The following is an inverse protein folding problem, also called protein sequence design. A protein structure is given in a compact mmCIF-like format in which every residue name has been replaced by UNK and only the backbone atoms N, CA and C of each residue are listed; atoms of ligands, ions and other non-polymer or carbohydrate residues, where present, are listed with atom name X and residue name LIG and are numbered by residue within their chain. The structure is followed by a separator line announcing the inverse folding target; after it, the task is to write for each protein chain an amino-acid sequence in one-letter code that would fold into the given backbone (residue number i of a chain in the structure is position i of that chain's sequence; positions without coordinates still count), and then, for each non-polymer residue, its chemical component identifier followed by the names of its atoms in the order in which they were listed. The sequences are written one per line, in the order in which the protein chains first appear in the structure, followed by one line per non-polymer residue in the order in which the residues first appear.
data_IF_048554396596
#
_entry.id   IF_048554396596
#
_cell.length_a   1.000
_cell.length_b   1.000
_cell.length_c   1.000
_cell.angle_alpha   90.00
_cell.angle_beta   90.00
_cell.angle_gamma   90.00
#
_symmetry.space_group_name_H-M   'P 1'
#
loop_
_entity.id
_entity.type
_entity.pdbx_description
1 polymer ?
#
# COMPACT_ATOMS: atom_id res chain seq x y z
N UNK A 1 3.94 18.50 -7.10
CA UNK A 1 5.72 18.73 -6.91
C UNK A 1 5.94 17.29 -6.71
N UNK A 2 5.46 16.13 -6.30
CA UNK A 2 6.19 15.29 -6.55
C UNK A 2 6.82 14.38 -7.63
N UNK A 3 5.72 14.95 -8.67
CA UNK A 3 5.71 14.05 -9.75
C UNK A 3 7.01 14.35 -10.82
N UNK A 4 7.80 15.77 -10.48
CA UNK A 4 9.03 16.85 -11.19
C UNK A 4 10.02 16.12 -10.85
N UNK A 5 10.21 15.60 -9.22
CA UNK A 5 11.29 14.50 -8.74
C UNK A 5 11.27 13.39 -9.72
N UNK A 6 10.61 13.00 -10.39
CA UNK A 6 10.82 11.68 -10.28
C UNK A 6 11.81 11.75 -12.25
N UNK A 7 11.44 12.98 -12.79
CA UNK A 7 12.95 12.88 -14.00
C UNK A 7 13.87 12.86 -13.78
N UNK A 8 14.68 13.58 -12.65
CA UNK A 8 15.90 13.08 -12.44
C UNK A 8 16.21 11.59 -11.92
N UNK A 9 15.52 11.14 -10.91
CA UNK A 9 15.84 9.84 -10.54
C UNK A 9 15.49 8.49 -11.65
N UNK A 10 15.08 8.64 -12.54
CA UNK A 10 14.71 7.51 -13.53
C UNK A 10 16.17 7.64 -14.42
N UNK A 11 16.54 8.86 -14.94
CA UNK A 11 17.97 9.12 -16.01
C UNK A 11 18.98 8.15 -15.46
N UNK A 12 19.38 8.68 -13.80
CA UNK A 12 20.03 8.23 -12.90
C UNK A 12 20.08 6.91 -12.75
N UNK A 13 18.72 5.98 -12.78
CA UNK A 13 18.73 4.66 -12.85
C UNK A 13 18.79 4.16 -13.77
N UNK A 14 18.65 4.83 -15.07
CA UNK A 14 18.71 3.54 -16.47
C UNK A 14 20.34 4.18 -16.57
N UNK A 15 20.77 5.01 -16.12
CA UNK A 15 22.32 4.48 -16.27
C UNK A 15 23.27 4.14 -15.59
N UNK A 16 22.85 3.92 -14.22
CA UNK A 16 23.22 3.07 -13.61
C UNK A 16 22.73 1.73 -13.67
N UNK A 17 22.20 1.10 -14.39
CA UNK A 17 20.90 -0.21 -14.82
C UNK A 17 20.43 -0.93 -13.96
N UNK A 18 19.98 0.37 -13.06
CA UNK A 18 19.02 0.12 -12.11
C UNK A 18 17.32 0.18 -12.73
N UNK A 19 16.48 -1.11 -12.37
CA UNK A 19 15.48 -1.16 -12.83
C UNK A 19 14.41 -0.44 -11.17
N UNK A 20 13.21 0.72 -11.83
CA UNK A 20 12.21 0.82 -10.48
C UNK A 20 11.05 -0.29 -10.52
N UNK A 21 11.28 -1.12 -8.92
CA UNK A 21 9.90 -1.87 -8.84
C UNK A 21 9.05 -1.33 -8.24
N UNK A 22 8.81 -0.63 -7.61
CA UNK A 22 7.27 0.03 -7.17
C UNK A 22 7.91 1.83 -6.55
N UNK A 23 6.44 1.90 -6.08
CA UNK A 23 6.30 3.35 -5.59
C UNK A 23 4.95 3.71 -4.63
N UNK A 24 5.27 4.51 -3.71
CA UNK A 24 3.70 4.81 -3.17
C UNK A 24 2.67 5.33 -4.00
N UNK A 25 1.47 4.58 -4.47
CA UNK A 25 0.85 5.13 -5.13
C UNK A 25 -0.34 6.16 -4.89
N UNK A 26 -0.82 6.01 -4.00
CA UNK A 26 -1.66 7.01 -3.41
C UNK A 26 -0.34 8.04 -2.44
N UNK A 27 -1.76 8.88 -2.11
CA UNK A 27 -0.87 10.12 -1.01
C UNK A 27 -1.59 10.74 0.23
N UNK A 28 -2.29 11.78 0.22
CA UNK A 28 -3.14 12.12 1.58
C UNK A 28 -4.30 11.93 1.55
N UNK A 29 -5.15 10.91 0.78
CA UNK A 29 -6.26 10.25 0.50
C UNK A 29 -6.21 9.26 0.84
N UNK A 30 -7.21 8.76 1.64
CA UNK A 30 -7.89 7.53 2.04
C UNK A 30 -9.04 6.55 1.65
N UNK A 31 -7.93 5.09 1.81
CA UNK A 31 -9.17 4.15 1.42
C UNK A 31 -10.66 3.77 2.19
N UNK A 32 -10.56 4.00 3.53
CA UNK A 32 -11.69 4.37 4.32
C UNK A 32 -12.59 4.99 4.79
N UNK A 33 -12.87 5.86 3.89
CA UNK A 33 -13.48 7.37 3.56
C UNK A 33 -14.43 7.58 1.96
N UNK A 34 -15.83 7.05 2.15
CA UNK A 34 -16.54 6.86 1.37
C UNK A 34 -16.23 8.00 0.43
N UNK A 35 -16.67 9.21 0.75
CA UNK A 35 -16.28 10.35 0.65
C UNK A 35 -15.18 10.68 -0.43
N UNK A 36 -14.06 10.50 0.09
CA UNK A 36 -12.77 10.50 -1.08
C UNK A 36 -12.61 9.23 -2.10
N UNK A 37 -13.46 8.11 -2.32
CA UNK A 37 -13.14 7.49 -3.47
C UNK A 37 -13.37 7.86 -4.38
N UNK A 38 -13.62 8.76 -5.03
CA UNK A 38 -13.25 9.50 -6.34
C UNK A 38 -11.98 9.92 -6.77
N UNK A 39 -11.99 10.55 -5.58
CA UNK A 39 -10.39 11.52 -5.73
C UNK A 39 -9.19 10.52 -5.62
N UNK A 40 -9.50 9.46 -4.54
CA UNK A 40 -8.60 8.78 -4.65
C UNK A 40 -8.28 7.35 -5.82
N UNK A 41 -9.36 7.31 -6.26
CA UNK A 41 -9.18 6.39 -7.44
C UNK A 41 -8.72 7.47 -9.07
N UNK A 42 -8.90 8.56 -8.96
CA UNK A 42 -8.32 9.46 -9.93
C UNK A 42 -6.53 9.66 -9.96
N UNK A 43 -6.76 9.93 -8.15
CA UNK A 43 -4.98 10.20 -8.59
C UNK A 43 -4.30 8.79 -8.12
N UNK A 44 -5.00 7.55 -7.92
CA UNK A 44 -4.39 6.20 -8.20
C UNK A 44 -4.25 5.84 -10.01
N UNK A 45 -4.80 6.37 -10.60
CA UNK A 45 -4.79 6.36 -11.81
C UNK A 45 -3.92 7.04 -12.86
N UNK A 46 -3.34 8.48 -12.16
CA UNK A 46 -2.06 9.23 -12.44
C UNK A 46 -0.49 8.40 -11.98
N UNK A 47 -0.87 7.98 -10.85
CA UNK A 47 0.23 6.97 -10.09
C UNK A 47 0.54 5.95 -11.01
N UNK A 48 -0.52 4.90 -11.31
CA UNK A 48 -0.56 4.43 -12.36
C UNK A 48 0.36 4.43 -14.17
N UNK A 49 -0.16 5.24 -14.77
CA UNK A 49 0.44 6.37 -15.54
C UNK A 49 2.09 6.75 -15.64
N UNK A 50 2.05 7.17 -14.28
CA UNK A 50 3.68 7.31 -14.05
C UNK A 50 4.32 6.39 -13.94
N UNK A 51 4.22 4.63 -13.25
CA UNK A 51 4.46 3.70 -12.75
C UNK A 51 4.93 3.37 -14.30
N UNK A 52 4.23 3.34 -15.13
CA UNK A 52 4.35 2.53 -16.88
C UNK A 52 4.89 3.43 -17.46
N UNK A 53 5.66 4.68 -17.39
CA UNK A 53 6.78 5.47 -18.00
C UNK A 53 7.70 5.55 -17.25
N UNK A 54 7.71 5.18 -15.86
CA UNK A 54 9.13 4.89 -15.21
C UNK A 54 9.42 3.34 -15.75
N UNK A 55 8.70 2.62 -15.98
CA UNK A 55 8.80 0.87 -15.94
C UNK A 55 8.71 0.01 -14.97
N UNK A 56 8.15 1.08 -13.45
CA UNK A 56 7.97 0.35 -12.38
C UNK A 56 6.26 -0.54 -12.37
N UNK A 57 6.88 -2.06 -11.59
CA UNK A 57 5.77 -2.64 -12.04
C UNK A 57 4.58 -3.08 -11.40
N UNK A 58 4.70 -2.26 -10.30
CA UNK A 58 3.68 -2.01 -9.04
C UNK A 58 4.05 -0.64 -8.09
N UNK A 59 2.73 -0.42 -7.52
CA UNK A 59 2.86 1.10 -6.73
C UNK A 59 1.51 0.45 -5.49
N UNK A 60 2.51 1.15 -4.35
CA UNK A 60 1.78 0.22 -2.94
C UNK A 60 0.89 1.45 -2.47
N UNK A 61 -0.04 1.21 -1.76
CA UNK A 61 -1.81 1.83 -1.27
C UNK A 61 -1.56 1.45 0.63
N UNK A 62 -2.20 2.21 0.75
CA UNK A 62 -2.40 2.35 2.04
C UNK A 62 -3.71 2.23 2.66
N UNK A 63 -4.44 2.22 3.74
CA UNK A 63 -5.76 2.06 4.20
C UNK A 63 -6.23 3.43 4.34
N UNK A 64 -5.34 4.62 4.95
CA UNK A 64 -5.11 6.15 5.35
C UNK A 64 -4.24 7.18 4.52
N UNK A 65 -5.10 7.92 4.17
CA UNK A 65 -3.94 9.01 3.99
C UNK A 65 -2.69 9.36 4.58
N UNK A 66 -1.44 9.29 4.66
CA UNK A 66 -0.37 9.59 4.97
C UNK A 66 0.61 10.78 4.54
N UNK A 67 0.63 11.67 5.32
CA UNK A 67 1.51 13.02 5.86
C UNK A 67 3.04 12.79 5.66
N UNK A 68 3.88 13.83 5.81
CA UNK A 68 4.95 14.13 6.12
C UNK A 68 5.58 12.98 7.16
N UNK A 69 6.77 12.24 6.65
CA UNK A 69 6.96 11.26 7.76
C UNK A 69 6.25 10.31 8.01
N UNK A 70 5.27 9.76 7.17
CA UNK A 70 4.39 8.91 7.23
C UNK A 70 3.19 8.75 8.47
N UNK A 71 3.21 10.28 9.15
CA UNK A 71 1.61 10.00 10.01
C UNK A 71 0.25 10.08 9.13
N UNK A 72 -0.30 9.39 9.77
CA UNK A 72 -1.75 9.30 9.66
C UNK A 72 -2.35 10.61 9.62
N UNK A 73 -3.06 11.65 8.65
CA UNK A 73 -3.47 12.67 8.66
C UNK A 73 -4.97 12.50 9.37
N UNK A 74 -5.80 12.15 8.98
CA UNK A 74 -7.27 11.39 9.91
C UNK A 74 -7.55 10.14 10.08
N UNK A 75 -8.09 10.17 11.51
CA UNK A 75 -8.13 8.62 12.26
C UNK A 75 -9.18 7.96 11.87
N UNK A 76 -10.33 9.09 11.28
CA UNK A 76 -11.99 9.05 11.14
C UNK A 76 -12.67 8.52 12.28
N UNK A 77 -12.29 8.83 13.37
CA UNK A 77 -13.07 8.20 14.49
C UNK A 77 -14.77 8.47 14.30
N UNK A 78 -14.97 9.01 13.53
CA UNK A 78 -16.66 9.71 13.58
C UNK A 78 -16.76 8.38 12.33
N UNK A 79 -16.36 7.40 11.78
CA UNK A 79 -16.62 6.45 11.17
C UNK A 79 -16.12 4.96 11.66
N UNK A 80 -17.41 4.14 11.83
CA UNK A 80 -17.36 2.95 12.48
C UNK A 80 -16.32 2.34 12.01
N UNK A 81 -15.71 0.93 12.71
CA UNK A 81 -15.01 0.28 11.73
C UNK A 81 -15.46 -0.90 10.89
N UNK A 82 -17.00 -0.62 10.94
CA UNK A 82 -18.05 -1.51 9.50
C UNK A 82 -17.70 -0.32 8.00
N UNK A 83 -18.03 0.58 8.47
CA UNK A 83 -17.95 1.59 7.61
C UNK A 83 -16.73 1.73 6.82
N UNK A 84 -15.88 1.73 7.57
CA UNK A 84 -14.16 1.79 7.29
C UNK A 84 -13.87 0.63 6.60
N UNK A 85 -14.17 -0.93 6.71
CA UNK A 85 -14.43 -2.00 6.33
C UNK A 85 -14.90 -1.69 4.46
N UNK A 86 -15.97 -2.14 4.48
CA UNK A 86 -17.07 -1.19 3.42
C UNK A 86 -16.77 -1.04 2.55
N UNK A 87 -15.95 0.47 2.86
CA UNK A 87 -15.12 1.66 1.83
C UNK A 87 -14.19 1.40 1.46
N UNK A 88 -13.00 0.56 2.25
CA UNK A 88 -12.23 -0.10 1.89
C UNK A 88 -12.14 -1.18 0.69
N UNK A 89 -13.06 -2.06 0.88
CA UNK A 89 -13.88 -3.38 0.15
C UNK A 89 -14.00 -2.64 -0.99
N UNK A 90 -15.20 -1.32 -1.11
CA UNK A 90 -15.49 -1.50 -2.33
C UNK A 90 -14.36 -0.23 -3.16
N UNK A 91 -13.67 0.99 -2.50
CA UNK A 91 -12.71 0.90 -3.40
C UNK A 91 -12.00 0.18 -3.49
N UNK A 92 -11.45 -0.88 -2.88
CA UNK A 92 -9.81 -1.80 -3.70
C UNK A 92 -10.73 -2.66 -4.53
N UNK A 93 -12.00 -2.85 -5.32
CA UNK A 93 -12.41 -3.68 -6.10
C UNK A 93 -12.68 -2.89 -7.68
N UNK A 94 -12.35 -1.49 -7.23
CA UNK A 94 -12.25 -0.58 -8.33
C UNK A 94 -10.32 -0.45 -8.25
N UNK A 95 -9.88 -0.53 -7.71
CA UNK A 95 -8.43 -0.36 -7.50
C UNK A 95 -7.92 -1.42 -7.98
N UNK A 96 -8.55 -2.81 -7.97
CA UNK A 96 -8.35 -4.10 -8.87
C UNK A 96 -8.50 -4.28 -10.25
N UNK A 97 -9.41 -3.09 -10.20
CA UNK A 97 -10.11 -3.67 -11.88
C UNK A 97 -8.61 -2.58 -12.45
N UNK A 98 -8.66 -1.31 -11.83
CA UNK A 98 -7.62 -0.37 -12.47
C UNK A 98 -6.07 -1.07 -12.97
N UNK A 99 -5.68 -1.91 -11.88
CA UNK A 99 -4.22 -2.77 -11.92
C UNK A 99 -5.07 -3.96 -12.96
N UNK A 100 -5.41 -4.82 -13.08
CA UNK A 100 -5.96 -5.52 -14.50
C UNK A 100 -5.67 -4.72 -15.47
N UNK A 101 -6.62 -4.09 -15.97
CA UNK A 101 -6.60 -2.72 -17.12
C UNK A 101 -5.11 -2.34 -17.52
N UNK A 102 -4.30 -1.99 -16.30
CA UNK A 102 -3.39 -0.98 -17.09
C UNK A 102 -1.98 -1.82 -16.73
N UNK A 103 -2.05 -3.44 -16.53
CA UNK A 103 -0.80 -4.53 -16.02
C UNK A 103 -0.08 -3.89 -14.86
N UNK A 104 -0.23 -2.80 -14.37
CA UNK A 104 0.49 -2.43 -12.69
C UNK A 104 -0.04 -3.21 -11.81
N UNK A 105 0.44 -4.00 -10.53
CA UNK A 105 0.09 -4.66 -9.44
C UNK A 105 -0.28 -3.42 -8.64
N UNK A 106 -1.13 -3.65 -7.65
CA UNK A 106 -0.97 -2.81 -6.46
C UNK A 106 -0.79 -3.60 -5.29
N UNK A 107 0.14 -2.97 -4.47
CA UNK A 107 0.48 -3.87 -3.23
C UNK A 107 -0.16 -3.19 -2.07
N UNK A 108 -1.62 -3.37 -1.17
CA UNK A 108 -1.76 -3.06 -0.33
C UNK A 108 -1.09 -3.41 0.96
N UNK A 109 -0.67 -2.25 1.88
CA UNK A 109 0.45 -2.38 3.11
C UNK A 109 -0.56 -2.35 4.58
N UNK A 110 -0.33 -3.14 5.23
CA UNK A 110 -1.00 -2.86 6.45
C UNK A 110 0.44 -2.29 7.37
N UNK A 111 0.23 -1.21 7.95
CA UNK A 111 1.03 -0.37 9.13
C UNK A 111 1.19 -0.95 10.34
N UNK A 112 2.39 -0.61 10.95
CA UNK A 112 2.10 -0.70 12.52
C UNK A 112 1.54 0.81 12.88
N UNK A 113 0.96 0.56 14.16
CA UNK A 113 0.51 1.60 14.86
C UNK A 113 0.91 2.00 16.03
N UNK A 114 1.99 1.23 16.27
CA UNK A 114 2.35 1.51 17.82
C UNK A 114 3.63 2.00 17.73
N UNK A 115 4.23 2.63 16.78
CA UNK A 115 5.52 3.58 16.74
C UNK A 115 5.24 4.63 15.74
N UNK A 116 5.42 4.09 14.06
CA UNK A 116 5.02 5.00 13.19
C UNK A 116 3.66 5.65 12.60
N UNK A 117 3.07 4.71 12.32
CA UNK A 117 1.61 5.51 11.34
C UNK A 117 0.30 4.80 12.39
N UNK A 118 0.30 5.63 14.17
CA UNK A 118 -0.66 5.64 14.96
C UNK A 118 -2.10 6.02 14.13
N UNK A 119 -2.99 5.40 14.27
CA UNK A 119 -4.50 5.33 14.02
C UNK A 119 -4.35 4.49 12.69
N UNK A 120 -3.78 4.50 11.63
CA UNK A 120 -4.10 3.76 10.80
C UNK A 120 -4.59 2.17 10.99
N UNK A 121 -5.64 2.34 9.81
CA UNK A 121 -6.92 1.27 10.11
C UNK A 121 -6.51 -0.40 9.67
N UNK A 122 -5.59 -0.28 8.91
CA UNK A 122 -4.99 -1.76 8.14
C UNK A 122 -4.00 -2.16 8.87
N UNK A 123 -3.65 -3.12 9.76
CA UNK A 123 -2.72 -3.00 10.86
C UNK A 123 -2.17 -4.45 11.02
N UNK A 124 -3.15 -5.07 10.56
CA UNK A 124 -3.06 -7.06 10.36
C UNK A 124 -2.74 -7.10 9.13
N UNK A 125 -1.69 -8.25 8.79
CA UNK A 125 -1.64 -9.25 7.84
C UNK A 125 -2.61 -10.16 7.37
N UNK A 126 -3.43 -10.37 8.44
CA UNK A 126 -4.68 -10.97 8.22
C UNK A 126 -5.90 -10.30 7.61
N UNK A 127 -6.16 -9.30 7.91
CA UNK A 127 -7.07 -8.12 7.61
C UNK A 127 -6.61 -8.03 5.74
N UNK A 128 -5.98 -7.97 5.76
CA UNK A 128 -5.04 -7.51 4.53
C UNK A 128 -5.18 -8.73 3.23
N UNK A 129 -4.92 -9.92 3.83
CA UNK A 129 -5.22 -11.25 2.87
C UNK A 129 -6.49 -11.39 2.93
N UNK A 130 -7.02 -11.15 4.36
CA UNK A 130 -8.76 -11.56 3.49
C UNK A 130 -9.60 -10.51 2.55
N UNK A 131 -8.93 -9.32 2.93
CA UNK A 131 -9.32 -8.24 1.71
C UNK A 131 -8.89 -8.43 0.41
N UNK A 132 -7.88 -9.01 -0.06
CA UNK A 132 -7.45 -9.01 -1.36
C UNK A 132 -8.43 -10.50 -2.16
N UNK A 133 -7.47 -11.67 -1.00
CA UNK A 133 -8.61 -13.04 -1.09
C UNK A 133 -9.93 -12.70 -1.73
N UNK A 134 -11.14 -12.21 -0.60
CA UNK A 134 -11.75 -11.89 -1.38
C UNK A 134 -12.59 -10.86 -2.68
N UNK A 135 -11.80 -10.27 -2.99
CA UNK A 135 -11.50 -9.43 -4.45
C UNK A 135 -11.32 -9.97 -5.35
N UNK A 136 -10.12 -11.13 -4.41
CA UNK A 136 -9.61 -12.00 -5.87
C UNK A 136 -8.86 -12.18 -7.40
N UNK A 137 -8.45 -10.47 -7.07
CA UNK A 137 -7.39 -10.31 -8.28
C UNK A 137 -6.68 -10.68 -8.35
N UNK A 138 -5.58 -10.78 -9.25
CA UNK A 138 -4.13 -11.64 -9.60
C UNK A 138 -3.33 -10.25 -9.49
N UNK A 139 -4.06 -9.01 -9.40
CA UNK A 139 -3.25 -7.70 -9.18
C UNK A 139 -3.18 -6.70 -8.14
N UNK A 140 -4.02 -7.20 -7.60
CA UNK A 140 -4.25 -6.63 -6.09
C UNK A 140 -4.07 -7.18 -4.87
N UNK A 141 -2.41 -7.89 -4.49
CA UNK A 141 -1.95 -8.34 -3.34
C UNK A 141 -2.19 -7.20 -2.26
N UNK A 142 -0.79 -8.05 -1.17
CA UNK A 142 -0.51 -7.69 0.00
C UNK A 142 1.35 -7.13 -0.33
N UNK A 143 1.26 -5.88 0.34
CA UNK A 143 2.76 -5.90 0.49
C UNK A 143 2.99 -6.10 2.06
N UNK A 144 3.79 -7.17 2.06
CA UNK A 144 4.29 -7.89 3.54
C UNK A 144 5.26 -7.10 3.78
N UNK A 145 5.42 -6.34 5.01
CA UNK A 145 6.65 -5.56 5.68
C UNK A 145 7.15 -6.12 7.14
N UNK A 146 7.86 -6.77 6.85
CA UNK A 146 8.23 -7.66 8.21
C UNK A 146 8.46 -6.61 9.49
N UNK A 147 8.76 -5.05 8.96
CA UNK A 147 9.17 -4.64 10.79
C UNK A 147 7.70 -3.92 10.80
N UNK A 148 7.23 -3.57 9.85
CA UNK A 148 5.43 -3.29 10.80
C UNK A 148 4.82 -4.59 11.14
N UNK A 149 4.65 -5.53 11.07
CA UNK A 149 4.34 -6.80 11.15
C UNK A 149 4.69 -7.29 12.42
N UNK A 150 6.09 -7.26 12.83
CA UNK A 150 6.92 -7.87 13.80
C UNK A 150 6.19 -6.99 15.21
N UNK A 151 6.15 -5.19 14.69
CA UNK A 151 6.28 -4.76 16.04
C UNK A 151 4.51 -4.52 15.72
N UNK A 152 3.49 -4.69 15.25
CA UNK A 152 1.66 -5.28 15.25
C UNK A 152 1.51 -6.42 16.02
N UNK A 153 2.26 -7.91 15.33
CA UNK A 153 1.43 -9.06 15.50
C UNK A 153 2.64 -9.89 15.73
N UNK A 154 3.56 -10.10 15.73
CA UNK A 154 4.67 -10.65 15.57
C UNK A 154 4.65 -12.21 14.90
N UNK A 155 4.76 -13.37 14.99
CA UNK A 155 4.56 -14.44 14.69
C UNK A 155 4.49 -14.43 13.38
N UNK A 156 5.56 -13.94 12.98
CA UNK A 156 5.84 -13.86 11.29
C UNK A 156 6.07 -15.32 10.56
N UNK A 157 6.49 -16.03 10.68
CA UNK A 157 6.26 -17.61 9.97
C UNK A 157 5.34 -17.74 10.09
N UNK A 158 4.55 -17.79 11.25
CA UNK A 158 2.85 -18.14 10.91
C UNK A 158 2.20 -17.97 9.84
N UNK A 159 2.33 -16.08 10.00
CA UNK A 159 1.85 -14.89 8.96
C UNK A 159 2.08 -15.39 7.56
N UNK A 160 3.39 -16.05 7.52
CA UNK A 160 3.96 -16.09 5.82
C UNK A 160 3.48 -17.41 5.23
N UNK A 161 3.13 -18.38 6.47
CA UNK A 161 2.50 -19.81 5.79
C UNK A 161 1.28 -19.45 5.95
N UNK A 162 0.56 -18.71 6.23
CA UNK A 162 -0.86 -18.82 6.37
C UNK A 162 -1.47 -18.12 5.08
N UNK A 163 -0.66 -16.78 4.98
CA UNK A 163 -1.14 -15.89 3.83
C UNK A 163 -0.18 -15.79 2.86
N UNK A 164 1.19 -15.92 2.51
CA UNK A 164 2.42 -16.12 1.68
C UNK A 164 1.74 -15.95 -0.03
N UNK A 165 0.18 -16.83 -0.05
CA UNK A 165 -0.22 -16.87 -1.15
C UNK A 165 -0.71 -15.22 -1.90
N UNK A 166 -1.20 -14.71 -0.93
CA UNK A 166 -1.25 -12.98 -0.93
C UNK A 166 -0.49 -12.20 -1.31
N UNK A 167 0.94 -12.01 -0.90
CA UNK A 167 1.70 -11.63 -0.97
C UNK A 167 2.41 -11.42 -2.33
N UNK A 168 2.37 -10.25 -2.38
CA UNK A 168 2.89 -9.59 -4.09
C UNK A 168 4.50 -8.56 -4.12
N UNK A 169 4.59 -8.37 -2.28
CA UNK A 169 6.32 -7.37 -2.77
C UNK A 169 6.01 -7.57 -0.82
N UNK A 170 7.62 -7.59 -1.06
CA UNK A 170 7.93 -7.95 0.59
C UNK A 170 9.24 -6.68 1.01
N UNK A 171 8.73 -5.74 1.79
CA UNK A 171 10.30 -5.20 2.34
C UNK A 171 10.44 -5.41 3.49
N UNK A 172 11.88 -5.54 4.09
CA UNK A 172 12.57 -6.21 5.18
C UNK A 172 13.45 -5.32 5.66
N UNK A 173 13.17 -5.04 7.05
CA UNK A 173 14.02 -4.08 8.22
C UNK A 173 14.02 -4.87 9.47
N UNK A 174 14.64 -4.52 10.12
CA UNK A 174 15.09 -4.72 11.79
C UNK A 174 14.70 -4.27 12.50
N UNK A 175 13.74 -4.96 13.88
CA UNK A 175 12.95 -4.25 14.70
C UNK A 175 13.53 -4.66 16.21
N UNK A 176 13.45 -3.44 17.07
CA UNK A 176 13.11 -2.06 16.61
C UNK A 176 14.53 -1.29 16.04
N UNK A 177 14.30 -0.35 15.52
CA UNK A 177 15.42 0.47 14.57
C UNK A 177 15.07 1.04 13.34
N UNK A 178 14.48 -0.18 12.43
CA UNK A 178 14.15 0.02 11.08
C UNK A 178 15.34 -0.18 10.03
N UNK A 179 16.39 -0.55 10.99
CA UNK A 179 18.02 -0.63 10.23
C UNK A 179 17.57 -1.88 9.07
N UNK A 180 18.89 -2.41 8.42
CA UNK A 180 19.32 -3.47 7.83
C UNK A 180 19.11 -4.41 8.64
N UNK A 181 18.60 -5.67 7.98
CA UNK A 181 18.43 -6.81 8.80
C UNK A 181 19.20 -7.85 8.78
#
# INVERSE_FOLDING_TARGET
RRFERSKFGTAAAEAAGIGISGFNGDADLSLIDPEQREDYLAFLRRSVEAAKKVGARSVTIHSNGLGDGGVVIDHYDGLSDTVKLCAMFDTLKQCAKIAEDSGVSMNLEPLNVTTDHVGNFLRTTRMAAEMTRLIGSPRLKVLYDVYHMQLNEGSLCDNIRAYGDQFGHIHVADAPGRHEP
#
